data_IF_516762822308
#
_entry.id   IF_516762822308
#
_cell.length_a   1.000
_cell.length_b   1.000
_cell.length_c   1.000
_cell.angle_alpha   90.00
_cell.angle_beta   90.00
_cell.angle_gamma   90.00
#
_symmetry.space_group_name_H-M   'P 1'
#
loop_
_entity.id
_entity.type
_entity.pdbx_description
1 polymer ?
#
# COMPACT_ATOMS: atom_id res chain seq x y z
N UNK A 1 -9.28 9.11 -4.14
CA UNK A 1 -10.25 8.33 -4.03
C UNK A 1 -11.53 8.56 -4.98
N UNK A 2 -11.04 9.27 -6.42
CA UNK A 2 -11.64 9.95 -7.09
C UNK A 2 -12.63 9.08 -8.25
N UNK A 3 -12.52 7.22 -7.62
CA UNK A 3 -12.26 6.37 -8.77
C UNK A 3 -14.33 6.13 -8.52
N UNK A 4 -14.52 6.15 -7.28
CA UNK A 4 -16.03 5.73 -7.32
C UNK A 4 -17.14 6.89 -7.57
N UNK A 5 -16.67 8.30 -7.21
CA UNK A 5 -17.77 9.34 -7.87
C UNK A 5 -17.55 9.34 -9.46
N UNK A 6 -16.43 9.30 -10.12
CA UNK A 6 -16.68 9.40 -11.68
C UNK A 6 -17.60 7.65 -12.27
N UNK A 7 -17.68 6.49 -11.41
CA UNK A 7 -18.64 5.65 -11.32
C UNK A 7 -19.74 5.99 -11.61
N UNK A 8 -20.05 6.73 -10.42
CA UNK A 8 -21.41 7.28 -10.15
C UNK A 8 -21.77 8.08 -10.94
N UNK A 9 -21.36 9.09 -11.72
CA UNK A 9 -22.28 10.02 -12.78
C UNK A 9 -21.93 9.43 -13.90
N UNK A 10 -21.30 8.34 -14.28
CA UNK A 10 -21.22 8.10 -15.52
C UNK A 10 -22.27 6.47 -15.29
N UNK A 11 -22.57 5.93 -14.48
CA UNK A 11 -24.02 5.25 -14.30
C UNK A 11 -25.21 5.72 -14.34
N UNK A 12 -24.90 7.04 -14.04
CA UNK A 12 -26.69 7.47 -13.73
C UNK A 12 -26.47 8.21 -15.38
N UNK A 13 -25.51 8.62 -15.64
CA UNK A 13 -25.81 9.25 -17.40
C UNK A 13 -26.09 7.65 -18.89
N UNK A 14 -25.86 7.05 -18.58
CA UNK A 14 -25.97 5.45 -19.35
C UNK A 14 -27.56 5.24 -18.55
N UNK A 15 -28.20 5.30 -17.19
CA UNK A 15 -29.42 4.69 -17.39
C UNK A 15 -30.90 5.32 -18.33
N UNK A 16 -30.30 7.03 -18.73
CA UNK A 16 -31.00 7.45 -19.43
C UNK A 16 -30.79 7.14 -20.71
N UNK A 17 -30.00 6.61 -21.12
CA UNK A 17 -30.36 6.31 -22.70
C UNK A 17 -30.49 4.66 -23.29
N UNK A 18 -30.59 3.94 -22.01
CA UNK A 18 -30.85 2.45 -22.46
C UNK A 18 -32.26 1.96 -22.63
N UNK A 19 -32.17 2.25 -24.52
CA UNK A 19 -33.30 1.41 -25.14
C UNK A 19 -32.92 0.80 -26.27
N UNK A 20 -31.90 1.65 -27.10
CA UNK A 20 -31.80 1.15 -28.54
C UNK A 20 -30.38 0.86 -28.98
N UNK A 21 -29.23 0.15 -28.30
CA UNK A 21 -28.55 -0.37 -28.70
C UNK A 21 -27.48 -1.07 -28.06
N UNK A 22 -27.77 -2.57 -28.20
CA UNK A 22 -27.01 -3.73 -27.38
C UNK A 22 -25.76 -3.93 -28.03
N UNK A 23 -25.55 -3.84 -29.30
CA UNK A 23 -24.07 -3.81 -29.87
C UNK A 23 -23.07 -2.99 -29.29
N UNK A 24 -23.45 -1.59 -29.24
CA UNK A 24 -22.41 -0.45 -28.90
C UNK A 24 -22.01 -0.80 -27.05
N UNK A 25 -22.77 -1.38 -26.14
CA UNK A 25 -22.70 -1.97 -25.29
C UNK A 25 -21.11 -2.95 -24.85
N UNK A 26 -21.17 -3.90 -25.48
CA UNK A 26 -20.22 -4.70 -25.75
C UNK A 26 -18.84 -4.12 -25.99
N UNK A 27 -19.04 -3.53 -27.16
CA UNK A 27 -17.68 -1.96 -27.48
C UNK A 27 -17.37 -1.43 -26.32
N UNK A 28 -18.72 -0.76 -25.69
CA UNK A 28 -18.14 0.61 -24.50
C UNK A 28 -17.26 -0.80 -23.68
N UNK A 29 -18.08 -2.02 -23.36
CA UNK A 29 -17.41 -2.54 -21.83
C UNK A 29 -16.05 -2.84 -22.56
N UNK A 30 -15.32 -3.72 -23.54
CA UNK A 30 -14.39 -3.44 -23.87
C UNK A 30 -12.99 -2.59 -23.68
N UNK A 31 -13.75 -1.28 -24.43
CA UNK A 31 -13.08 -0.03 -24.34
C UNK A 31 -12.56 0.48 -22.65
N UNK A 32 -13.61 0.28 -21.87
CA UNK A 32 -14.02 0.64 -20.44
C UNK A 32 -12.42 -0.26 -19.96
N UNK A 33 -12.61 -1.67 -20.22
CA UNK A 33 -10.97 -2.36 -19.79
C UNK A 33 -10.14 -2.41 -20.34
N UNK A 34 -9.76 -1.87 -21.40
CA UNK A 34 -8.22 -1.55 -21.58
C UNK A 34 -7.94 -0.14 -21.42
N UNK A 35 -8.92 0.85 -21.32
CA UNK A 35 -8.63 1.97 -20.79
C UNK A 35 -8.14 1.71 -18.99
N UNK A 36 -8.76 0.99 -18.32
CA UNK A 36 -8.88 0.74 -17.14
C UNK A 36 -7.27 0.06 -16.72
N UNK A 37 -7.03 -0.51 -17.91
CA UNK A 37 -5.70 -1.91 -17.71
C UNK A 37 -4.38 -0.62 -18.04
N UNK A 38 -4.81 0.24 -18.87
CA UNK A 38 -3.61 1.16 -19.66
C UNK A 38 -3.13 2.33 -18.66
N UNK A 39 -4.68 2.60 -18.09
CA UNK A 39 -4.30 3.65 -16.69
C UNK A 39 -3.86 3.41 -15.78
N UNK A 40 -4.21 1.90 -15.26
CA UNK A 40 -3.10 1.11 -14.25
C UNK A 40 -1.18 1.06 -14.92
N UNK A 41 -1.35 0.58 -16.20
CA UNK A 41 0.20 0.32 -16.47
C UNK A 41 0.69 1.60 -16.64
N UNK A 42 0.08 3.02 -16.69
CA UNK A 42 0.63 4.43 -16.98
C UNK A 42 1.31 4.70 -15.20
N UNK A 43 0.09 4.76 -14.43
CA UNK A 43 0.22 4.50 -12.80
C UNK A 43 1.27 4.18 -12.71
N UNK A 44 1.49 2.85 -13.05
CA UNK A 44 3.11 1.96 -12.65
C UNK A 44 3.83 2.58 -13.16
N UNK A 45 4.20 2.85 -13.99
CA UNK A 45 5.41 3.16 -14.81
C UNK A 45 5.87 4.97 -14.49
N UNK A 46 4.63 5.50 -13.97
CA UNK A 46 4.86 7.01 -13.06
C UNK A 46 5.66 6.47 -11.93
N UNK A 47 5.38 5.46 -11.40
CA UNK A 47 6.18 5.21 -10.28
C UNK A 47 7.53 4.45 -10.07
N UNK A 48 7.80 3.68 -11.22
CA UNK A 48 8.82 3.40 -11.49
C UNK A 48 9.91 4.40 -11.98
N UNK A 49 9.14 4.91 -13.01
CA UNK A 49 10.31 6.21 -13.40
C UNK A 49 10.38 7.05 -11.82
N UNK A 50 9.72 7.90 -10.77
CA UNK A 50 9.50 8.45 -9.68
C UNK A 50 10.89 7.84 -9.02
N UNK A 51 10.91 6.75 -9.02
CA UNK A 51 11.81 6.07 -7.49
C UNK A 51 13.02 5.78 -8.40
N UNK A 52 13.37 5.48 -9.79
CA UNK A 52 14.72 5.94 -10.44
C UNK A 52 15.19 6.84 -10.33
N UNK A 53 14.35 8.22 -9.93
CA UNK A 53 14.70 9.50 -10.38
C UNK A 53 15.05 9.98 -8.71
N UNK A 54 14.27 9.39 -7.88
CA UNK A 54 14.48 9.89 -6.66
C UNK A 54 15.95 8.81 -6.30
N UNK A 55 16.21 7.67 -6.90
CA UNK A 55 17.85 6.90 -6.56
C UNK A 55 18.72 8.18 -6.85
N UNK A 56 18.98 8.32 -7.97
CA UNK A 56 19.67 8.78 -8.67
C UNK A 56 20.05 10.35 -8.44
N UNK A 57 18.87 11.14 -8.15
CA UNK A 57 18.94 12.45 -7.67
C UNK A 57 18.10 13.03 -6.31
N UNK A 58 17.97 12.16 -5.56
CA UNK A 58 17.50 12.68 -3.92
C UNK A 58 17.76 13.07 -3.16
N UNK A 59 19.12 13.82 -3.79
CA UNK A 59 19.78 15.28 -2.70
C UNK A 59 19.50 16.11 -3.47
N UNK A 60 19.24 16.34 -4.71
CA UNK A 60 18.68 16.82 -5.71
C UNK A 60 17.96 18.55 -4.78
N UNK A 61 17.79 19.80 -5.24
CA UNK A 61 16.83 20.31 -4.66
C UNK A 61 16.12 20.81 -5.30
N UNK A 62 14.91 20.11 -6.33
CA UNK A 62 13.84 20.02 -6.78
C UNK A 62 13.24 20.04 -5.77
N UNK A 63 11.98 21.02 -5.57
CA UNK A 63 10.78 21.03 -4.80
C UNK A 63 10.20 19.83 -4.65
N UNK A 64 9.78 19.16 -5.80
CA UNK A 64 8.77 18.16 -6.04
C UNK A 64 9.84 16.71 -5.00
N UNK A 65 11.07 16.97 -5.00
CA UNK A 65 12.06 15.75 -4.17
C UNK A 65 12.23 16.48 -2.81
N UNK A 66 12.18 17.78 -3.12
CA UNK A 66 12.04 18.22 -1.08
C UNK A 66 10.78 17.89 -0.51
N UNK A 67 9.20 18.33 -1.32
CA UNK A 67 8.41 17.41 -1.16
C UNK A 67 7.78 16.05 -0.44
N UNK A 68 8.24 15.29 -1.42
CA UNK A 68 8.82 13.86 -1.55
C UNK A 68 9.10 13.45 -0.14
N UNK A 69 10.46 14.13 0.14
CA UNK A 69 11.44 13.83 1.20
C UNK A 69 10.28 14.17 2.59
N UNK A 70 9.63 15.27 3.04
CA UNK A 70 9.10 15.74 3.88
C UNK A 70 7.92 14.55 4.12
N UNK A 71 7.03 14.18 3.20
CA UNK A 71 6.07 13.30 3.20
C UNK A 71 6.13 11.96 3.68
N UNK A 72 8.03 11.61 2.91
CA UNK A 72 8.31 10.11 3.51
C UNK A 72 8.52 10.46 5.18
N UNK A 73 8.87 11.15 5.35
CA UNK A 73 9.44 11.23 6.54
C UNK A 73 7.57 11.62 7.82
N UNK A 74 7.10 12.02 7.10
CA UNK A 74 5.76 12.14 8.08
C UNK A 74 4.72 10.85 7.76
N UNK A 75 5.03 10.12 6.59
CA UNK A 75 4.56 8.77 6.65
C UNK A 75 5.46 7.89 7.39
N UNK A 76 6.45 7.96 8.16
CA UNK A 76 6.98 6.99 8.83
C UNK A 76 7.18 7.63 10.36
N UNK A 77 6.55 8.93 10.98
CA UNK A 77 6.32 9.20 12.70
C UNK A 77 4.70 8.59 12.41
N UNK A 78 3.90 8.64 11.43
CA UNK A 78 2.66 8.15 11.34
C UNK A 78 2.71 6.67 11.81
N UNK A 79 3.47 5.93 11.48
CA UNK A 79 3.29 4.23 11.17
C UNK A 79 4.06 4.14 12.71
N UNK A 80 5.23 4.48 13.33
CA UNK A 80 5.65 4.75 14.76
C UNK A 80 4.35 5.15 15.76
N UNK A 81 3.60 6.16 15.19
CA UNK A 81 2.35 6.50 16.03
C UNK A 81 1.32 5.18 16.02
N UNK A 82 1.35 4.82 15.25
CA UNK A 82 0.09 3.42 14.64
C UNK A 82 0.46 2.15 15.36
N UNK A 83 2.30 2.04 14.90
CA UNK A 83 2.65 1.10 16.09
C UNK A 83 2.67 1.13 17.62
N UNK A 84 3.02 2.15 18.24
CA UNK A 84 2.45 2.64 19.24
C UNK A 84 1.25 2.22 20.34
N UNK A 85 -0.01 2.16 19.22
CA UNK A 85 -0.73 2.52 19.61
C UNK A 85 -1.61 0.87 19.62
N UNK A 86 -0.86 0.71 18.39
CA UNK A 86 -1.21 -1.03 18.84
C UNK A 86 -0.62 -2.19 19.53
N UNK A 87 0.46 -1.44 20.15
CA UNK A 87 1.01 -2.15 21.50
C UNK A 87 1.90 -3.82 20.89
N UNK A 88 2.06 -3.73 19.42
CA UNK A 88 2.96 -4.65 18.81
C UNK A 88 4.46 -4.06 18.15
N UNK A 89 4.54 -5.21 18.15
CA UNK A 89 6.18 -4.86 16.99
C UNK A 89 6.23 -5.28 15.38
N UNK A 90 6.79 -3.74 14.36
CA UNK A 90 6.61 -4.28 13.02
C UNK A 90 7.00 -5.59 12.61
N UNK A 91 6.14 -6.13 11.53
CA UNK A 91 6.90 -7.69 11.23
C UNK A 91 7.92 -7.43 10.49
N UNK A 92 9.26 -8.08 10.12
CA UNK A 92 10.35 -7.50 9.18
C UNK A 92 10.18 -7.92 8.17
N UNK A 93 8.94 -8.81 7.26
CA UNK A 93 8.70 -9.11 6.13
C UNK A 93 7.51 -8.47 5.23
N UNK A 94 6.88 -7.58 6.39
CA UNK A 94 5.93 -7.39 5.57
C UNK A 94 5.16 -5.85 6.03
N UNK A 95 5.77 -5.16 7.52
CA UNK A 95 5.15 -4.45 8.14
C UNK A 95 4.15 -4.23 9.09
N UNK A 96 3.66 -5.30 9.00
CA UNK A 96 2.22 -5.65 9.78
C UNK A 96 2.46 -5.44 11.43
N UNK A 97 1.49 -4.70 12.62
CA UNK A 97 2.09 -4.63 13.26
C UNK A 97 1.37 -5.93 14.00
N UNK A 98 2.55 -6.67 14.92
CA UNK A 98 1.99 -8.06 15.37
C UNK A 98 2.38 -8.10 16.99
N UNK A 99 1.06 -8.40 17.76
CA UNK A 99 0.94 -8.15 19.28
C UNK A 99 2.50 -8.54 19.62
N UNK A 100 2.76 -8.01 20.32
CA UNK A 100 4.06 -8.35 21.38
C UNK A 100 3.66 -9.82 22.32
N UNK A 101 4.89 -10.87 21.76
CA UNK A 101 4.59 -12.22 22.24
C UNK A 101 4.52 -13.48 21.13
N UNK A 102 3.92 -12.87 19.99
CA UNK A 102 4.20 -13.70 18.94
C UNK A 102 5.13 -14.55 18.37
N UNK A 103 4.90 -15.54 18.39
CA UNK A 103 5.58 -16.16 17.23
C UNK A 103 5.93 -16.24 16.16
N UNK A 104 4.90 -15.55 15.48
CA UNK A 104 4.77 -15.63 13.95
C UNK A 104 3.25 -14.53 13.68
N UNK A 105 4.15 -13.71 12.51
CA UNK A 105 2.89 -12.87 12.19
C UNK A 105 1.64 -13.20 11.62
N UNK A 106 0.53 -13.05 12.13
CA UNK A 106 -0.86 -13.61 11.74
C UNK A 106 -1.07 -12.86 10.28
N UNK A 107 -0.24 -11.69 9.31
CA UNK A 107 -0.80 -11.23 8.41
C UNK A 107 0.07 -11.64 7.26
N UNK A 108 1.34 -12.49 7.73
CA UNK A 108 1.91 -13.26 6.18
C UNK A 108 2.94 -14.37 6.92
N UNK A 109 3.15 -14.81 8.18
CA UNK A 109 2.85 -16.11 9.00
C UNK A 109 4.74 -16.09 9.05
N UNK A 110 5.33 -15.00 8.77
CA UNK A 110 6.77 -14.78 8.67
C UNK A 110 7.32 -15.05 10.56
N UNK A 111 8.23 -15.62 10.98
CA UNK A 111 8.54 -15.81 12.01
C UNK A 111 9.25 -14.67 12.85
N UNK A 112 8.68 -14.07 13.83
CA UNK A 112 9.12 -12.60 14.56
C UNK A 112 10.37 -13.18 14.99
N UNK A 113 11.33 -12.56 15.35
CA UNK A 113 12.61 -12.32 15.25
C UNK A 113 12.85 -12.06 16.96
N UNK A 114 12.07 -12.23 18.08
CA UNK A 114 12.35 -11.25 19.25
C UNK A 114 11.98 -12.36 20.34
N UNK A 115 12.06 -13.38 20.14
CA UNK A 115 12.11 -14.61 21.25
C UNK A 115 13.63 -14.55 21.49
N UNK A 116 13.80 -13.89 22.42
CA UNK A 116 15.38 -14.49 23.20
C UNK A 116 14.23 -14.87 24.26
N UNK A 117 14.56 -16.82 24.14
CA UNK A 117 13.98 -17.46 25.60
C UNK A 117 14.61 -16.76 26.82
N UNK A 118 14.00 -16.10 27.58
CA UNK A 118 14.63 -16.40 29.50
C UNK A 118 14.00 -17.43 29.73
N UNK A 119 14.73 -18.12 29.86
CA UNK A 119 14.69 -18.96 31.05
C UNK A 119 16.15 -19.31 31.77
N UNK A 120 16.11 -18.74 33.02
CA UNK A 120 17.58 -18.31 33.47
C UNK A 120 18.10 -19.75 33.74
N UNK A 121 19.13 -20.09 33.89
CA UNK A 121 20.22 -21.16 35.16
C UNK A 121 19.49 -21.15 36.49
N UNK A 122 18.94 -22.51 36.61
CA UNK A 122 19.11 -22.50 38.41
C UNK A 122 20.08 -24.11 38.04
N UNK A 123 21.11 -23.90 38.95
CA UNK A 123 21.99 -25.14 39.31
C UNK A 123 21.58 -25.16 40.61
N UNK A 124 22.11 -26.14 40.84
CA UNK A 124 22.24 -27.15 42.47
C UNK A 124 21.42 -28.21 42.84
N UNK A 125 21.87 -29.74 42.45
CA UNK A 125 22.36 -30.21 43.75
C UNK A 125 20.99 -31.11 44.37
N UNK A 126 20.75 -32.09 44.84
CA UNK A 126 20.90 -33.50 44.97
C UNK A 126 20.48 -34.86 45.04
#
# INVERSE_FOLDING_TARGET
MDFFDRIGETITQVGNVAGQKAKDVSEFAKLTGELRSLEKKQQDLYIELGKKYFEEHGDSKEEAVEALKEIAADVEHLKDQIAGLKGGDPCPNCGAVVPKGSKFCNSCGAKMSIFEDDEEETTEEE
#
